data_IF_948988382612
#
_entry.id   IF_948988382612
#
_cell.length_a   1.000
_cell.length_b   1.000
_cell.length_c   1.000
_cell.angle_alpha   90.00
_cell.angle_beta   90.00
_cell.angle_gamma   90.00
#
_symmetry.space_group_name_H-M   'P 1'
#
loop_
_entity.id
_entity.type
_entity.pdbx_description
1 polymer ?
#
# COMPACT_ATOMS: atom_id res chain seq x y z
N UNK A 1 14.64 0.64 -3.38
CA UNK A 1 13.33 0.67 -3.07
C UNK A 1 12.65 -0.46 -4.22
N UNK A 2 11.41 -1.27 -3.71
CA UNK A 2 10.89 -2.26 -3.81
C UNK A 2 9.33 -2.04 -4.01
N UNK A 3 8.81 -2.40 -4.82
CA UNK A 3 7.31 -2.30 -5.40
C UNK A 3 6.06 -3.20 -5.65
N UNK A 4 4.87 -3.42 -5.32
CA UNK A 4 3.88 -3.73 -6.29
C UNK A 4 3.05 -2.44 -6.57
N UNK A 5 2.00 -2.94 -7.82
CA UNK A 5 0.85 -2.16 -8.33
C UNK A 5 -0.17 -2.25 -8.19
N UNK A 6 -1.28 -1.31 -8.97
CA UNK A 6 -2.74 -2.29 -9.21
C UNK A 6 -2.59 -3.39 -10.55
N UNK A 7 -3.27 -4.25 -11.14
CA UNK A 7 -3.27 -4.63 -11.87
C UNK A 7 -4.91 -4.82 -12.39
N UNK A 8 -5.12 -3.87 -12.33
CA UNK A 8 -6.54 -3.22 -13.32
C UNK A 8 -6.24 -2.69 -14.32
N UNK A 9 -6.94 -2.67 -15.60
CA UNK A 9 -6.96 -2.20 -16.83
C UNK A 9 -7.04 -1.28 -16.82
N UNK A 10 -7.93 -0.08 -15.97
CA UNK A 10 -7.93 0.98 -15.87
C UNK A 10 -6.17 1.41 -15.14
N UNK A 11 -5.69 1.47 -15.75
CA UNK A 11 -4.27 1.84 -14.67
C UNK A 11 -4.44 3.76 -14.79
N UNK A 12 -4.20 4.18 -13.63
CA UNK A 12 -4.36 5.58 -13.63
C UNK A 12 -2.98 6.10 -13.92
N UNK A 13 -3.32 7.42 -14.32
CA UNK A 13 -1.93 8.34 -14.93
C UNK A 13 -0.83 7.93 -14.11
N UNK A 14 -0.84 8.15 -12.78
CA UNK A 14 0.44 8.78 -12.03
C UNK A 14 0.77 6.78 -11.62
N UNK A 15 0.31 5.89 -11.60
CA UNK A 15 0.46 4.74 -11.71
C UNK A 15 1.35 4.44 -12.93
N UNK A 16 1.11 4.65 -14.09
CA UNK A 16 2.01 4.56 -15.51
C UNK A 16 3.29 5.34 -15.38
N UNK A 17 3.16 6.67 -15.39
CA UNK A 17 4.20 7.67 -15.11
C UNK A 17 5.16 7.16 -14.03
N UNK A 18 4.45 6.66 -13.07
CA UNK A 18 5.98 5.80 -11.54
C UNK A 18 6.31 4.56 -12.15
N UNK A 19 5.52 3.89 -13.15
CA UNK A 19 6.05 2.79 -13.48
C UNK A 19 7.30 2.74 -14.34
N UNK A 20 7.24 4.13 -15.50
CA UNK A 20 8.00 4.78 -16.00
C UNK A 20 9.59 5.10 -15.32
N UNK A 21 9.17 6.20 -14.70
CA UNK A 21 10.44 6.27 -13.57
C UNK A 21 10.95 5.25 -13.10
N UNK A 22 10.44 3.61 -12.17
CA UNK A 22 11.21 2.99 -11.62
C UNK A 22 11.37 2.19 -12.62
N UNK A 23 11.12 2.01 -14.06
CA UNK A 23 12.29 1.42 -15.00
C UNK A 23 13.53 2.15 -15.24
N UNK A 24 13.73 3.45 -14.66
CA UNK A 24 14.99 3.98 -15.28
C UNK A 24 15.78 3.94 -14.19
N UNK A 25 15.33 4.47 -12.83
CA UNK A 25 16.20 4.00 -11.84
C UNK A 25 14.90 3.23 -10.42
N UNK A 26 16.15 2.69 -9.41
CA UNK A 26 15.79 2.03 -7.97
C UNK A 26 15.85 3.32 -7.15
N UNK A 27 16.83 4.06 -7.09
CA UNK A 27 17.36 5.23 -6.31
C UNK A 27 16.48 6.28 -6.10
N UNK A 28 15.16 6.11 -5.32
CA UNK A 28 14.23 7.13 -5.61
C UNK A 28 14.54 7.44 -4.24
N UNK A 29 14.78 9.54 -4.17
CA UNK A 29 14.12 9.77 -3.18
C UNK A 29 13.38 10.85 -2.91
N UNK A 30 12.65 11.06 -3.37
CA UNK A 30 11.20 11.61 -3.37
C UNK A 30 9.86 10.93 -3.60
N UNK A 31 9.14 11.19 -3.17
CA UNK A 31 7.63 10.12 -3.09
C UNK A 31 7.07 11.33 -3.12
N UNK A 32 5.96 11.89 -4.23
CA UNK A 32 4.89 12.97 -3.49
C UNK A 32 3.62 12.71 -4.10
N UNK A 33 2.28 12.58 -3.32
CA UNK A 33 1.58 12.05 -2.99
C UNK A 33 0.11 13.27 -3.30
N UNK A 34 -1.07 13.07 -3.86
CA UNK A 34 -1.78 13.63 -3.72
C UNK A 34 -3.43 13.16 -3.19
N UNK A 35 -4.30 13.85 -2.25
CA UNK A 35 -5.21 12.87 -2.20
C UNK A 35 -6.36 13.86 -2.72
N UNK A 36 -7.59 13.30 -2.58
CA UNK A 36 -8.80 14.13 -3.38
C UNK A 36 -9.52 14.10 -4.75
N UNK A 37 -8.07 13.31 -5.51
CA UNK A 37 -8.29 13.02 -7.00
C UNK A 37 -7.44 12.33 -7.61
N UNK A 38 -7.60 11.15 -7.90
CA UNK A 38 -7.17 10.18 -8.14
C UNK A 38 -6.51 10.30 -9.66
N UNK A 39 -6.38 11.16 -10.36
CA UNK A 39 -6.17 11.30 -11.61
C UNK A 39 -5.87 10.18 -12.37
N UNK A 40 -7.11 9.13 -12.64
CA UNK A 40 -7.16 8.32 -13.04
C UNK A 40 -8.61 8.63 -14.23
N UNK A 41 -8.41 8.13 -15.55
CA UNK A 41 -9.46 8.09 -17.01
C UNK A 41 -9.46 9.47 -17.15
N UNK A 42 -8.52 10.48 -16.94
CA UNK A 42 -8.18 11.51 -17.42
C UNK A 42 -7.59 11.84 -18.87
N UNK A 43 -6.74 11.04 -19.04
CA UNK A 43 -6.31 10.91 -20.71
C UNK A 43 -5.23 11.69 -21.03
N UNK A 44 -4.24 12.13 -21.84
CA UNK A 44 -3.05 12.99 -22.19
C UNK A 44 -2.72 13.51 -20.91
N UNK A 45 -4.08 14.24 -20.98
CA UNK A 45 -3.97 15.83 -19.50
C UNK A 45 -3.43 15.04 -18.58
N UNK A 46 -3.96 14.18 -17.45
CA UNK A 46 -3.99 13.53 -16.52
C UNK A 46 -2.40 12.86 -16.89
N UNK A 47 -2.07 12.12 -17.79
CA UNK A 47 -0.46 11.91 -17.99
C UNK A 47 0.56 12.84 -17.79
N UNK A 48 0.43 14.41 -18.50
CA UNK A 48 0.99 15.58 -18.33
C UNK A 48 1.24 16.32 -16.85
N UNK A 49 0.18 16.30 -16.50
CA UNK A 49 -0.23 17.03 -14.86
C UNK A 49 0.93 15.61 -14.26
N UNK A 50 0.38 14.35 -14.08
CA UNK A 50 1.54 13.36 -12.94
C UNK A 50 2.88 13.84 -13.85
N UNK A 51 3.24 13.61 -14.87
CA UNK A 51 4.58 14.10 -15.15
C UNK A 51 5.15 15.04 -14.56
N UNK A 52 4.10 16.53 -15.12
CA UNK A 52 4.75 18.12 -14.38
C UNK A 52 4.58 18.04 -12.88
N UNK A 53 3.65 17.40 -12.24
CA UNK A 53 4.36 17.00 -10.52
C UNK A 53 5.69 16.86 -10.69
N UNK A 54 6.23 16.04 -10.91
CA UNK A 54 7.35 15.23 -10.67
C UNK A 54 8.43 16.11 -11.12
N UNK A 55 8.19 17.43 -12.07
CA UNK A 55 8.92 18.40 -12.46
C UNK A 55 9.28 19.88 -11.46
N UNK A 56 7.96 19.41 -11.06
CA UNK A 56 7.25 20.90 -10.30
C UNK A 56 8.30 20.26 -8.71
N UNK A 57 7.94 18.98 -8.35
CA UNK A 57 9.11 18.22 -7.15
C UNK A 57 10.39 18.86 -7.45
N UNK A 58 10.77 18.28 -8.51
CA UNK A 58 12.08 18.14 -8.42
C UNK A 58 13.07 19.27 -8.31
N UNK A 59 12.54 20.84 -9.04
CA UNK A 59 12.54 22.37 -8.63
C UNK A 59 12.37 22.93 -7.28
N UNK A 60 11.85 22.10 -6.63
CA UNK A 60 11.31 22.69 -4.52
C UNK A 60 12.08 22.13 -3.98
N UNK A 61 12.33 20.67 -4.73
CA UNK A 61 13.71 19.61 -3.71
C UNK A 61 14.96 19.37 -4.13
N UNK A 62 15.32 20.47 -5.33
CA UNK A 62 16.62 20.10 -5.95
C UNK A 62 17.33 18.63 -6.31
N UNK A 63 16.21 17.63 -6.63
CA UNK A 63 16.18 16.23 -7.02
C UNK A 63 15.74 15.85 -8.19
N UNK A 64 17.09 15.12 -8.66
CA UNK A 64 16.70 15.22 -10.01
C UNK A 64 15.52 14.15 -10.28
N UNK A 65 14.59 14.34 -11.53
CA UNK A 65 13.41 14.35 -12.39
C UNK A 65 13.44 12.70 -12.01
N UNK A 66 14.26 11.77 -12.16
CA UNK A 66 14.42 10.47 -12.22
C UNK A 66 14.17 9.72 -11.07
N UNK A 67 14.78 10.48 -9.80
CA UNK A 67 14.58 9.82 -8.53
C UNK A 67 13.47 10.42 -7.90
N UNK A 68 12.63 10.34 -8.64
CA UNK A 68 11.16 10.67 -8.06
C UNK A 68 9.83 10.08 -8.68
N UNK A 69 8.83 9.88 -7.82
CA UNK A 69 7.78 8.86 -8.09
C UNK A 69 6.14 9.63 -7.67
N UNK A 70 5.47 9.58 -8.53
CA UNK A 70 4.25 10.18 -7.91
C UNK A 70 2.67 9.17 -7.64
N UNK A 71 2.04 9.22 -7.08
CA UNK A 71 0.81 8.65 -6.44
C UNK A 71 -0.15 9.93 -6.31
N UNK A 72 -1.46 8.98 -6.48
CA UNK A 72 -2.29 9.94 -6.26
C UNK A 72 -3.86 9.27 -5.73
N UNK A 73 -4.83 9.53 -5.42
CA UNK A 73 -6.41 8.59 -4.57
C UNK A 73 -7.10 9.56 -4.93
N UNK A 74 -8.31 9.15 -4.91
CA UNK A 74 -9.83 10.24 -4.82
C UNK A 74 -10.46 9.88 -5.92
N UNK A 75 -10.98 10.81 -6.25
CA UNK A 75 -12.01 11.32 -7.19
C UNK A 75 -11.76 10.82 -8.85
N UNK A 76 -11.78 9.77 -8.92
CA UNK A 76 -11.94 9.48 -10.93
C UNK A 76 -12.14 10.57 -11.77
N UNK A 77 -11.93 10.78 -13.00
CA UNK A 77 -11.99 11.74 -13.91
C UNK A 77 -12.10 12.67 -13.51
N UNK A 78 -11.17 13.81 -12.80
CA UNK A 78 -11.15 14.79 -12.82
C UNK A 78 -9.78 15.21 -12.50
N UNK A 79 -9.36 16.33 -13.36
CA UNK A 79 -8.00 16.77 -13.79
C UNK A 79 -7.56 17.24 -12.44
N UNK A 80 -6.02 17.39 -12.46
CA UNK A 80 -5.47 17.62 -11.05
C UNK A 80 -5.81 19.03 -11.38
N UNK A 81 -5.82 20.03 -9.99
CA UNK A 81 -5.53 21.94 -10.14
C UNK A 81 -4.39 21.68 -10.01
N UNK A 82 -3.47 21.69 -10.78
CA UNK A 82 -2.20 22.18 -11.01
C UNK A 82 -1.42 22.91 -10.07
N UNK A 83 -2.14 24.17 -10.58
CA UNK A 83 -2.13 25.26 -9.05
C UNK A 83 -1.60 25.16 -7.61
N UNK A 84 -2.56 24.47 -7.36
CA UNK A 84 -2.62 23.80 -6.28
C UNK A 84 -1.84 22.92 -5.61
N UNK A 85 -1.69 22.13 -6.75
CA UNK A 85 -0.25 20.74 -6.57
C UNK A 85 1.13 21.36 -6.39
N UNK A 86 1.09 22.81 -7.22
CA UNK A 86 2.20 23.32 -7.09
C UNK A 86 2.39 24.16 -5.54
N UNK A 87 1.91 24.69 -5.16
CA UNK A 87 1.31 25.53 -4.09
C UNK A 87 1.44 24.65 -2.63
N UNK A 88 1.23 23.31 -3.06
CA UNK A 88 1.27 22.44 -2.09
C UNK A 88 2.27 21.72 -1.94
N UNK A 89 3.25 21.47 -3.03
CA UNK A 89 4.83 20.91 -3.42
C UNK A 89 5.77 21.74 -2.58
N UNK A 90 5.53 23.28 -2.84
CA UNK A 90 6.23 24.13 -2.49
C UNK A 90 6.57 24.49 -1.05
N UNK A 91 5.03 23.87 -0.37
CA UNK A 91 4.60 24.53 1.07
C UNK A 91 5.31 23.00 1.64
N UNK A 92 5.21 21.97 1.38
CA UNK A 92 5.58 20.33 1.58
C UNK A 92 7.47 21.00 1.53
N UNK A 93 7.82 21.24 0.14
CA UNK A 93 9.28 21.29 0.43
C UNK A 93 9.95 22.35 1.68
N UNK A 94 9.37 23.26 1.87
CA UNK A 94 9.66 23.92 2.92
C UNK A 94 9.61 23.25 4.40
N UNK A 95 8.69 22.12 4.97
CA UNK A 95 8.11 21.33 5.88
C UNK A 95 8.99 20.14 6.45
N UNK A 96 9.70 19.84 4.85
CA UNK A 96 10.77 18.60 5.43
C UNK A 96 11.08 18.30 6.89
N UNK A 97 10.80 17.27 7.68
CA UNK A 97 11.25 16.59 8.36
C UNK A 97 11.49 15.63 8.84
N UNK A 98 12.45 14.86 9.52
CA UNK A 98 13.11 13.48 9.22
C UNK A 98 11.97 12.66 10.49
N UNK A 99 11.02 13.46 11.04
CA UNK A 99 10.25 12.33 12.42
C UNK A 99 8.59 13.06 12.07
N UNK A 100 8.48 13.52 11.19
CA UNK A 100 7.16 13.65 10.58
C UNK A 100 6.48 12.84 9.77
N UNK A 101 5.97 11.87 10.49
CA UNK A 101 5.43 10.29 9.42
C UNK A 101 3.99 10.09 9.74
N UNK A 102 3.54 11.26 10.67
CA UNK A 102 2.14 11.67 10.75
C UNK A 102 1.26 12.64 10.29
N UNK A 103 2.36 13.68 9.32
CA UNK A 103 1.31 14.66 8.73
C UNK A 103 1.30 14.05 7.73
N UNK A 104 2.28 12.97 6.90
CA UNK A 104 2.42 12.40 5.32
C UNK A 104 1.20 11.75 5.59
N UNK A 105 0.83 10.67 6.49
CA UNK A 105 -0.42 9.87 6.88
C UNK A 105 -1.64 10.35 7.16
N UNK A 106 -2.23 11.77 7.63
CA UNK A 106 -3.21 12.20 7.16
C UNK A 106 -3.72 12.80 5.96
N UNK A 107 -2.20 13.20 5.06
CA UNK A 107 -2.64 14.10 4.44
C UNK A 107 -2.93 13.01 2.84
N UNK A 108 -2.94 12.00 3.23
CA UNK A 108 -3.09 11.01 1.86
C UNK A 108 -4.38 10.03 2.50
N UNK A 109 -5.28 10.67 3.23
CA UNK A 109 -6.19 9.83 3.61
C UNK A 109 -7.81 10.95 2.63
N UNK A 110 -8.72 9.66 2.39
CA UNK A 110 -9.56 9.90 1.68
C UNK A 110 -11.25 10.01 2.31
N UNK A 111 -11.47 8.45 2.66
CA UNK A 111 -12.49 8.47 2.66
C UNK A 111 -12.43 7.34 4.50
N UNK A 112 -11.00 7.70 4.86
CA UNK A 112 -10.91 6.68 5.62
C UNK A 112 -11.08 7.92 6.35
N UNK A 113 -11.17 7.55 8.26
CA UNK A 113 -11.51 8.01 9.09
C UNK A 113 -10.76 8.01 10.14
N UNK A 114 -9.22 7.51 10.24
CA UNK A 114 -8.21 7.61 10.88
C UNK A 114 -7.23 7.05 10.47
N UNK A 115 -5.56 7.92 10.64
CA UNK A 115 -4.60 8.00 10.09
C UNK A 115 -3.76 6.94 10.35
N UNK A 116 -3.24 5.65 9.18
CA UNK A 116 -2.95 4.70 9.48
C UNK A 116 -1.21 4.78 9.33
N UNK A 117 -0.65 4.40 10.34
CA UNK A 117 0.35 4.23 10.49
C UNK A 117 1.13 3.32 11.88
N UNK A 118 2.42 2.86 11.34
CA UNK A 118 3.28 2.02 12.71
C UNK A 118 4.89 2.04 12.22
N UNK A 119 5.65 1.69 13.34
CA UNK A 119 7.16 1.60 13.43
C UNK A 119 7.00 1.00 14.65
N UNK A 120 8.47 0.37 14.03
CA UNK A 120 9.10 -1.19 14.72
C UNK A 120 10.21 -0.72 14.47
N UNK A 121 10.84 -1.43 15.47
CA UNK A 121 12.58 -1.81 15.92
C UNK A 121 13.12 -2.90 15.87
N UNK A 122 14.00 -3.20 15.56
CA UNK A 122 14.57 -4.60 15.82
C UNK A 122 15.93 -4.19 16.35
N UNK A 123 16.34 -4.51 17.44
CA UNK A 123 17.55 -4.27 18.34
C UNK A 123 18.55 -5.29 17.56
N UNK A 124 19.91 -4.14 17.70
CA UNK A 124 20.93 -4.85 16.93
C UNK A 124 22.33 -4.61 17.86
N UNK A 125 22.81 -5.95 18.16
CA UNK A 125 23.76 -5.76 19.34
C UNK A 125 24.70 -5.06 18.79
N UNK A 126 25.46 -3.96 19.70
CA UNK A 126 26.73 -2.67 19.16
C UNK A 126 26.33 -1.79 18.14
N UNK A 127 25.44 -1.92 17.77
CA UNK A 127 25.14 -0.97 16.62
C UNK A 127 23.82 -0.14 16.51
N UNK A 128 23.27 0.27 15.44
CA UNK A 128 22.10 1.58 15.86
C UNK A 128 20.88 -0.13 15.16
N UNK A 129 19.78 0.29 15.72
CA UNK A 129 19.16 -0.47 15.49
C UNK A 129 17.98 -0.24 14.19
N UNK A 130 17.80 -1.49 13.48
CA UNK A 130 16.90 -1.42 12.20
C UNK A 130 15.54 -0.80 12.64
N UNK A 131 15.17 -0.11 12.16
CA UNK A 131 13.80 1.11 12.03
C UNK A 131 12.76 0.63 10.85
N UNK A 132 11.73 -0.10 10.95
CA UNK A 132 10.80 -0.26 9.72
C UNK A 132 9.38 0.98 10.08
N UNK A 133 9.14 1.83 9.37
CA UNK A 133 7.95 2.62 9.51
C UNK A 133 7.29 2.40 8.59
N UNK A 134 5.78 2.34 8.27
CA UNK A 134 5.05 2.60 7.13
C UNK A 134 3.47 3.44 7.46
N UNK A 135 3.61 3.96 6.60
CA UNK A 135 2.03 5.02 6.30
C UNK A 135 1.09 3.52 5.59
N UNK A 136 -0.46 3.86 5.43
CA UNK A 136 -1.19 3.41 4.69
C UNK A 136 -2.45 4.47 4.80
N UNK A 137 -2.73 4.04 3.86
CA UNK A 137 -4.72 4.78 3.05
C UNK A 137 -5.62 3.44 2.39
N UNK A 138 -6.93 3.72 2.86
CA UNK A 138 -7.94 2.96 2.05
C UNK A 138 -9.13 2.36 3.26
N UNK A 139 -10.20 2.68 2.56
CA UNK A 139 -11.52 2.27 3.69
C UNK A 139 -12.26 1.65 2.10
N UNK A 140 -12.27 2.06 1.47
CA UNK A 140 -13.11 1.83 0.13
C UNK A 140 -12.32 1.52 -1.20
N UNK A 141 -13.08 0.77 -1.55
CA UNK A 141 -12.69 0.08 -3.18
C UNK A 141 -11.06 -0.70 -2.69
N UNK A 142 -11.51 -2.05 -1.54
CA UNK A 142 -10.57 -2.65 -1.10
C UNK A 142 -10.89 -4.27 -1.28
N UNK A 143 -10.16 -5.07 -2.47
CA UNK A 143 -9.92 -6.28 -3.07
C UNK A 143 -8.55 -6.59 -3.30
N UNK A 144 -8.57 -7.81 -3.05
CA UNK A 144 -7.24 -8.59 -3.35
C UNK A 144 -6.16 -8.33 -4.98
N UNK A 145 -5.25 -8.48 -5.32
CA UNK A 145 -4.46 -8.31 -6.39
C UNK A 145 -4.13 -6.72 -6.59
N UNK A 146 -3.72 -6.58 -5.34
CA UNK A 146 -3.67 -4.71 -5.52
C UNK A 146 -4.60 -4.14 -5.56
N UNK A 147 -5.29 -4.15 -4.27
CA UNK A 147 -6.96 -3.18 -3.90
C UNK A 147 -6.49 -1.58 -3.91
N UNK A 148 -7.22 -1.15 -3.16
CA UNK A 148 -7.41 0.63 -3.31
C UNK A 148 -6.92 0.81 -2.20
N UNK A 149 -5.77 0.98 -2.13
CA UNK A 149 -4.77 1.28 -1.26
C UNK A 149 -3.41 2.06 -1.65
N UNK A 150 -2.83 3.02 -0.78
CA UNK A 150 -1.69 3.44 -1.02
C UNK A 150 -0.86 3.16 -0.01
N UNK A 151 0.01 2.51 0.16
CA UNK A 151 0.93 1.79 1.45
C UNK A 151 2.88 2.29 1.16
N UNK A 152 3.24 3.15 2.19
CA UNK A 152 4.53 3.46 1.62
C UNK A 152 5.70 3.13 3.21
N UNK A 153 6.28 2.34 2.98
CA UNK A 153 7.38 1.92 3.48
C UNK A 153 8.24 2.15 3.87
N UNK A 154 9.42 2.41 4.87
CA UNK A 154 10.40 2.90 4.86
C UNK A 154 11.48 2.06 6.20
N UNK A 155 12.48 1.83 5.30
CA UNK A 155 13.09 1.24 6.49
C UNK A 155 15.24 1.58 6.21
N UNK A 156 15.47 1.60 7.19
CA UNK A 156 17.06 2.18 7.34
C UNK A 156 18.04 1.13 7.19
N UNK A 157 17.75 -0.44 6.92
CA UNK A 157 18.66 -1.11 6.72
C UNK A 157 19.58 -1.35 5.67
N UNK A 158 20.52 -1.70 5.21
CA UNK A 158 21.21 -2.07 4.15
C UNK A 158 20.88 -3.71 3.06
N UNK A 159 20.08 -3.66 2.30
CA UNK A 159 19.77 -4.87 1.68
C UNK A 159 19.55 -5.25 0.19
N UNK A 160 20.02 -6.17 -0.33
CA UNK A 160 20.26 -6.39 -1.69
C UNK A 160 18.45 -6.09 -1.89
N UNK A 161 18.73 -5.61 -3.65
CA UNK A 161 17.15 -5.77 -4.11
C UNK A 161 16.29 -6.82 -4.33
N UNK A 162 17.02 -7.73 -5.02
CA UNK A 162 16.56 -9.10 -5.01
C UNK A 162 16.34 -10.35 -3.54
N UNK A 163 16.79 -9.37 -3.10
CA UNK A 163 16.18 -10.08 -1.23
C UNK A 163 14.73 -9.34 -1.02
N UNK A 164 14.89 -8.30 -1.11
CA UNK A 164 13.83 -7.30 -0.79
C UNK A 164 12.70 -7.69 -1.56
N UNK A 165 12.67 -7.74 -2.91
CA UNK A 165 11.92 -8.31 -3.93
C UNK A 165 10.95 -9.20 -3.47
N UNK A 166 11.53 -10.36 -2.99
CA UNK A 166 11.37 -11.58 -2.73
C UNK A 166 10.26 -11.45 -1.51
N UNK A 167 11.50 -10.77 -0.31
CA UNK A 167 10.29 -10.41 0.90
C UNK A 167 8.78 -9.66 0.63
N UNK A 168 8.94 -8.45 -0.12
CA UNK A 168 7.97 -7.78 -0.15
C UNK A 168 6.90 -8.83 -1.64
N UNK A 169 7.40 -9.39 -1.93
CA UNK A 169 6.59 -10.11 -2.74
C UNK A 169 5.68 -11.27 -2.11
N UNK A 170 5.99 -12.10 -1.02
CA UNK A 170 5.08 -12.99 -0.25
C UNK A 170 4.80 -12.26 0.93
N UNK A 171 5.40 -10.88 1.28
CA UNK A 171 4.64 -10.75 2.52
C UNK A 171 3.23 -9.46 1.83
N UNK A 172 3.33 -8.81 0.67
CA UNK A 172 1.95 -8.41 0.20
C UNK A 172 1.14 -9.20 -0.42
N UNK A 173 1.42 -10.52 -0.60
CA UNK A 173 0.35 -11.97 -0.56
C UNK A 173 -0.27 -12.09 0.85
N UNK A 174 0.45 -12.00 1.85
CA UNK A 174 -0.14 -12.13 3.21
C UNK A 174 -0.86 -11.37 3.81
N UNK A 175 -0.68 -10.27 3.34
CA UNK A 175 -1.29 -8.43 4.17
C UNK A 175 -2.34 -7.80 3.09
N UNK A 176 -1.66 -7.19 2.55
CA UNK A 176 -2.77 -6.10 1.50
C UNK A 176 -3.68 -6.91 0.25
N UNK A 177 -2.94 -8.02 0.10
CA UNK A 177 -3.61 -8.84 -1.25
C UNK A 177 -4.74 -10.09 -0.42
N UNK A 178 -4.67 -9.78 0.64
CA UNK A 178 -5.57 -10.70 1.75
C UNK A 178 -6.35 -10.23 2.58
N UNK A 179 -6.99 -8.80 2.22
CA UNK A 179 -7.90 -8.01 2.74
C UNK A 179 -8.88 -7.86 1.34
N UNK A 180 -10.03 -7.83 2.04
CA UNK A 180 -11.55 -7.16 0.95
C UNK A 180 -12.37 -6.03 1.92
N UNK A 181 -12.99 -5.20 1.54
CA UNK A 181 -13.66 -4.52 2.03
C UNK A 181 -15.12 -4.33 0.93
N UNK A 182 -15.19 -4.22 -0.25
CA UNK A 182 -16.30 -4.11 -1.09
C UNK A 182 -15.95 -4.95 -2.32
N UNK A 183 -15.27 -5.53 -2.43
CA UNK A 183 -15.04 -6.31 -3.74
C UNK A 183 -14.45 -5.78 -5.00
N UNK A 184 -14.13 -4.69 -4.81
CA UNK A 184 -13.67 -3.26 -5.60
C UNK A 184 -12.59 -3.35 -5.90
N UNK A 185 -11.69 -3.59 -6.96
CA UNK A 185 -10.44 -3.31 -7.68
C UNK A 185 -10.03 -1.70 -8.15
N UNK A 186 -9.13 -1.13 -6.95
CA UNK A 186 -8.44 0.39 -7.76
C UNK A 186 -8.33 0.08 -8.88
N UNK A 187 -8.03 1.50 -9.18
CA UNK A 187 -7.08 2.24 -10.60
C UNK A 187 -5.82 2.33 -10.09
N UNK A 188 -5.23 2.93 -8.66
CA UNK A 188 -4.55 3.05 -8.10
C UNK A 188 -3.56 2.84 -7.24
N UNK A 189 -3.31 1.65 -7.15
CA UNK A 189 -2.72 1.03 -6.01
C UNK A 189 -1.55 0.45 -6.02
N UNK A 190 -0.71 0.83 -5.08
CA UNK A 190 0.49 1.07 -4.76
C UNK A 190 1.11 0.55 -3.17
N UNK A 191 1.26 -0.47 -3.32
CA UNK A 191 2.89 -0.79 -1.93
C UNK A 191 4.25 -0.16 -2.48
N UNK A 192 4.69 0.76 -1.78
CA UNK A 192 6.56 0.92 -2.04
C UNK A 192 7.20 0.92 -0.19
N UNK A 193 8.25 0.08 -0.99
CA UNK A 193 9.13 -0.15 0.38
C UNK A 193 10.85 0.43 -0.41
N UNK A 194 11.20 1.43 0.78
CA UNK A 194 12.02 2.25 0.51
C UNK A 194 12.94 1.73 1.41
N UNK A 195 14.56 1.74 1.67
CA UNK A 195 15.48 1.47 2.33
C UNK A 195 16.99 2.10 1.88
N UNK A 196 17.07 3.15 2.89
CA UNK A 196 18.15 4.22 2.78
C UNK A 196 19.09 3.81 2.91
N UNK A 197 19.79 2.39 4.14
CA UNK A 197 21.23 2.40 4.44
C UNK A 197 21.37 2.84 5.32
N UNK A 198 20.72 3.85 6.15
CA UNK A 198 21.41 4.59 7.77
C UNK A 198 21.63 3.79 8.68
N UNK A 199 20.86 2.68 8.98
CA UNK A 199 21.39 1.88 10.23
C UNK A 199 23.04 1.54 10.38
N UNK A 200 23.73 1.59 9.08
CA UNK A 200 24.85 0.59 9.14
C UNK A 200 25.03 -1.10 8.74
N UNK A 201 23.23 -1.44 8.98
CA UNK A 201 23.31 -2.71 9.49
C UNK A 201 22.81 -2.93 7.59
N UNK A 202 24.17 -4.77 7.46
CA UNK A 202 22.91 -5.09 6.13
C UNK A 202 22.86 -6.26 6.26
N UNK A 203 21.92 -6.69 5.73
CA UNK A 203 21.42 -8.00 5.45
C UNK A 203 21.77 -8.64 4.24
N UNK A 204 22.83 -9.56 4.56
CA UNK A 204 23.04 -10.17 2.97
C UNK A 204 22.49 -11.22 2.00
N UNK A 205 21.94 -11.54 2.62
CA UNK A 205 21.17 -13.13 2.40
C UNK A 205 20.36 -13.73 3.58
N UNK A 206 19.46 -14.52 2.64
CA UNK A 206 18.93 -15.39 3.68
C UNK A 206 18.96 -15.93 5.02
N UNK A 207 20.78 -16.36 5.32
CA UNK A 207 21.29 -17.32 6.21
C UNK A 207 22.00 -15.74 6.92
N UNK A 208 21.94 -14.59 6.81
CA UNK A 208 22.12 -13.39 7.94
C UNK A 208 21.30 -13.62 8.72
N UNK A 209 22.42 -13.14 10.06
CA UNK A 209 21.41 -13.31 11.42
C UNK A 209 20.43 -12.18 11.83
N UNK A 210 20.28 -11.19 11.01
CA UNK A 210 18.90 -10.28 11.12
C UNK A 210 17.68 -10.18 9.99
N UNK A 211 18.38 -11.46 9.35
CA UNK A 211 17.30 -11.57 8.10
C UNK A 211 15.75 -11.88 8.60
N UNK A 212 15.16 -13.12 9.44
CA UNK A 212 14.25 -13.64 10.12
C UNK A 212 13.62 -12.48 10.76
N UNK A 213 14.56 -11.79 11.49
CA UNK A 213 14.02 -10.39 12.42
C UNK A 213 13.63 -9.65 11.26
N UNK A 214 13.98 -9.09 10.24
CA UNK A 214 13.85 -8.10 9.60
C UNK A 214 12.38 -8.69 8.84
N UNK A 215 12.59 -9.68 8.38
CA UNK A 215 11.10 -10.22 7.11
C UNK A 215 9.95 -10.54 8.46
N UNK A 216 10.21 -10.80 9.56
CA UNK A 216 8.91 -10.56 10.43
C UNK A 216 8.35 -9.39 10.94
N UNK A 217 9.20 -8.84 11.21
CA UNK A 217 9.29 -6.84 11.13
C UNK A 217 8.52 -6.44 10.36
N UNK A 218 8.50 -6.76 8.74
CA UNK A 218 8.20 -6.07 7.80
C UNK A 218 6.90 -6.43 7.52
N UNK A 219 6.89 -7.64 7.69
CA UNK A 219 5.48 -8.90 7.98
C UNK A 219 4.28 -8.21 9.09
N UNK A 220 4.71 -7.70 9.86
CA UNK A 220 4.06 -7.31 11.29
C UNK A 220 3.25 -5.87 10.43
N UNK A 221 4.53 -4.84 10.00
CA UNK A 221 3.84 -3.60 9.88
C UNK A 221 3.02 -3.68 8.73
N UNK A 222 3.21 -4.42 7.54
CA UNK A 222 2.47 -4.66 6.48
C UNK A 222 1.16 -4.94 6.68
N UNK A 223 0.96 -6.26 7.64
CA UNK A 223 -0.61 -6.96 8.30
C UNK A 223 -1.23 -5.70 8.89
N UNK A 224 -0.23 -5.57 10.00
CA UNK A 224 -1.07 -4.32 10.87
C UNK A 224 -1.87 -3.09 9.73
N UNK A 225 -0.92 -2.26 8.93
CA UNK A 225 -1.59 -1.63 8.18
C UNK A 225 -2.32 -2.03 7.43
N UNK A 226 -2.80 -3.35 6.54
CA UNK A 226 -4.12 -4.15 6.20
C UNK A 226 -4.66 -4.39 7.16
N UNK A 227 -4.64 -4.48 8.28
CA UNK A 227 -6.03 -4.84 8.95
C UNK A 227 -6.35 -3.38 9.54
N UNK A 228 -5.70 -2.24 9.58
CA UNK A 228 -6.19 -0.40 9.96
C UNK A 228 -6.90 -0.28 9.04
N UNK A 229 -6.64 -0.46 7.47
CA UNK A 229 -7.75 -0.74 6.02
C UNK A 229 -8.82 -0.87 6.45
N UNK A 230 -9.30 -2.39 7.04
CA UNK A 230 -10.13 -3.04 6.50
C UNK A 230 -11.08 -2.61 7.94
N UNK A 231 -10.58 -2.60 9.12
CA UNK A 231 -10.78 -2.13 10.69
C UNK A 231 -12.00 -0.39 10.19
N UNK A 232 -10.85 0.16 9.39
CA UNK A 232 -11.74 1.84 8.83
C UNK A 232 -12.57 1.51 7.56
N UNK A 233 -12.83 0.35 7.50
CA UNK A 233 -13.59 0.46 6.07
C UNK A 233 -15.35 0.93 5.76
N UNK A 234 -15.05 1.60 4.86
CA UNK A 234 -16.70 2.84 4.94
C UNK A 234 -17.78 1.88 5.57
N UNK A 235 -18.35 2.37 6.80
CA UNK A 235 -19.27 2.24 7.11
C UNK A 235 -19.12 0.90 7.84
N UNK A 236 -18.02 -0.08 7.96
CA UNK A 236 -17.96 -0.77 9.11
C UNK A 236 -17.66 -0.70 10.29
N UNK A 237 -18.48 -1.58 10.79
CA UNK A 237 -18.73 -1.85 11.93
C UNK A 237 -17.33 -2.60 13.22
N UNK A 238 -17.21 -3.89 12.71
CA UNK A 238 -16.24 -4.99 13.17
C UNK A 238 -15.66 -5.24 12.01
N UNK A 239 -14.33 -5.36 12.32
CA UNK A 239 -13.39 -6.56 11.61
C UNK A 239 -13.68 -8.01 11.54
N UNK A 240 -13.36 -9.08 10.42
CA UNK A 240 -13.51 -10.44 10.59
C UNK A 240 -12.61 -10.92 10.07
N UNK A 241 -12.06 -12.08 10.27
CA UNK A 241 -10.68 -12.69 10.15
C UNK A 241 -11.34 -14.15 9.96
N UNK A 242 -10.97 -14.55 8.40
CA UNK A 242 -11.60 -15.61 8.15
C UNK A 242 -10.20 -16.70 7.79
N UNK A 243 -10.54 -17.73 9.00
CA UNK A 243 -9.36 -18.79 8.82
C UNK A 243 -9.60 -19.77 8.16
N UNK A 244 -9.32 -19.96 6.45
CA UNK A 244 -9.38 -21.58 6.06
C UNK A 244 -8.21 -22.75 6.17
N UNK A 245 -9.15 -23.70 6.41
CA UNK A 245 -8.08 -24.67 7.12
C UNK A 245 -8.32 -26.16 6.08
N UNK A 246 -7.00 -27.09 6.13
CA UNK A 246 -7.64 -28.15 5.22
C UNK A 246 -7.90 -28.11 3.56
N UNK A 247 -8.02 -26.97 3.23
CA UNK A 247 -8.22 -26.65 1.54
C UNK A 247 -6.70 -27.54 1.13
N UNK A 248 -6.89 -27.88 -0.13
CA UNK A 248 -6.03 -28.78 -1.13
C UNK A 248 -5.13 -27.62 -1.16
N UNK A 249 -4.82 -26.57 -1.58
CA UNK A 249 -3.91 -25.62 -1.74
C UNK A 249 -4.45 -24.31 -1.39
N UNK A 250 -2.83 -23.76 -0.90
CA UNK A 250 -3.30 -22.03 -0.43
C UNK A 250 -4.15 -20.87 -1.86
N UNK A 251 -4.25 -21.78 -2.68
CA UNK A 251 -5.14 -20.72 -4.38
C UNK A 251 -6.74 -21.29 -3.49
N UNK A 252 -6.63 -22.17 -3.11
CA UNK A 252 -8.32 -22.54 -3.49
C UNK A 252 -8.72 -21.90 -1.63
N UNK A 253 -7.89 -21.87 -0.44
CA UNK A 253 -8.00 -21.31 0.78
C UNK A 253 -8.39 -20.33 0.71
N UNK A 254 -7.92 -19.35 -0.42
CA UNK A 254 -7.83 -18.11 -0.10
C UNK A 254 -9.55 -17.40 -1.54
N UNK A 255 -9.58 -18.30 -2.09
CA UNK A 255 -10.75 -18.14 -3.08
C UNK A 255 -12.11 -18.26 -1.76
N UNK A 256 -12.11 -19.65 -1.29
CA UNK A 256 -12.64 -19.84 -0.74
C UNK A 256 -13.27 -18.67 0.64
N UNK A 257 -11.70 -18.43 1.22
CA UNK A 257 -12.19 -16.91 2.42
C UNK A 257 -12.48 -16.01 1.51
N UNK A 258 -12.54 -15.37 -0.02
CA UNK A 258 -12.77 -13.94 -0.58
C UNK A 258 -14.39 -14.42 -1.05
N UNK A 259 -14.74 -15.42 -1.33
CA UNK A 259 -16.28 -15.57 -1.64
C UNK A 259 -17.01 -15.71 -0.28
N UNK A 260 -16.61 -15.78 0.67
CA UNK A 260 -17.21 -15.26 2.12
C UNK A 260 -17.43 -14.23 2.27
N UNK A 261 -15.96 -13.55 2.42
CA UNK A 261 -15.69 -11.57 2.54
C UNK A 261 -16.53 -11.09 1.69
N UNK A 262 -16.48 -11.85 0.65
CA UNK A 262 -17.46 -10.79 -0.59
C UNK A 262 -18.79 -10.59 -0.40
N UNK A 263 -19.61 -11.81 0.58
CA UNK A 263 -20.69 -12.29 0.10
C UNK A 263 -21.51 -11.63 0.75
N UNK A 264 -22.23 -10.59 0.35
CA UNK A 264 -23.25 -9.30 0.90
C UNK A 264 -24.26 -10.07 2.51
N UNK A 265 -24.50 -11.19 1.64
CA UNK A 265 -25.26 -11.74 2.82
C UNK A 265 -24.39 -12.20 3.81
N UNK A 266 -23.35 -12.75 3.91
CA UNK A 266 -22.56 -12.97 4.76
C UNK A 266 -22.07 -11.75 5.48
N UNK A 267 -21.26 -10.83 5.42
CA UNK A 267 -21.99 -9.10 5.48
C UNK A 267 -22.37 -8.63 6.54
N UNK A 268 -23.53 -8.76 6.13
CA UNK A 268 -25.06 -8.29 6.38
C UNK A 268 -25.75 -8.70 8.07
N UNK A 269 -25.32 -10.63 7.78
CA UNK A 269 -25.37 -10.90 8.87
C UNK A 269 -24.20 -11.03 9.87
N UNK A 270 -23.02 -10.77 10.02
CA UNK A 270 -22.23 -10.28 11.07
C UNK A 270 -22.46 -8.74 11.51
N UNK A 271 -23.08 -7.91 10.61
CA UNK A 271 -23.71 -6.57 10.88
C UNK A 271 -24.81 -6.49 11.66
N UNK A 272 -25.61 -7.69 11.39
CA UNK A 272 -27.29 -7.96 12.43
C UNK A 272 -26.51 -8.83 13.61
N UNK A 273 -25.31 -8.98 13.81
CA UNK A 273 -24.78 -10.21 14.96
C UNK A 273 -25.35 -11.57 14.70
N UNK A 274 -26.30 -11.60 13.71
CA UNK A 274 -26.44 -13.16 13.20
C UNK A 274 -25.84 -14.30 12.93
N UNK A 275 -25.49 -15.44 13.74
CA UNK A 275 -24.04 -15.82 13.66
C UNK A 275 -24.88 -17.55 12.46
N UNK A 276 -25.01 -17.45 11.14
CA UNK A 276 -25.57 -17.75 9.95
C UNK A 276 -24.81 -18.16 9.18
N UNK A 277 -24.02 -19.74 9.95
CA UNK A 277 -23.51 -20.74 8.96
C UNK A 277 -23.75 -20.68 7.89
N UNK A 278 -25.24 -21.07 7.56
CA UNK A 278 -25.84 -21.23 6.30
C UNK A 278 -24.98 -20.44 4.97
N UNK A 279 -25.03 -19.02 5.08
CA UNK A 279 -24.53 -18.20 4.20
C UNK A 279 -22.98 -18.15 3.85
N UNK A 280 -22.48 -18.56 5.53
CA UNK A 280 -20.90 -19.30 4.84
C UNK A 280 -20.69 -20.30 3.57
N UNK A 281 -21.80 -21.31 4.33
CA UNK A 281 -21.64 -22.46 3.14
C UNK A 281 -22.28 -22.05 1.51
N UNK A 282 -23.26 -20.94 1.71
CA UNK A 282 -23.96 -20.49 0.37
C UNK A 282 -22.82 -19.97 -0.58
N UNK A 283 -21.71 -19.24 0.27
CA UNK A 283 -20.66 -18.56 -0.40
C UNK A 283 -19.76 -19.30 -0.45
N UNK A 284 -18.97 -20.19 -0.17
CA UNK A 284 -18.61 -21.24 -0.68
C UNK A 284 -18.69 -22.49 -1.31
N UNK A 285 -20.02 -22.92 -1.23
CA UNK A 285 -20.35 -23.83 -2.24
C UNK A 285 -20.20 -23.22 -3.67
N UNK A 286 -20.62 -21.66 -3.91
CA UNK A 286 -21.07 -20.81 -4.76
C UNK A 286 -20.07 -20.83 -6.06
N UNK A 287 -18.95 -21.18 -5.97
CA UNK A 287 -17.43 -20.48 -7.06
C UNK A 287 -16.77 -22.26 -6.77
N UNK A 288 -16.28 -22.06 -7.81
CA UNK A 288 -15.18 -22.77 -8.44
C UNK A 288 -13.86 -23.26 -7.23
N UNK A 289 -13.54 -24.57 -7.07
CA UNK A 289 -12.10 -24.98 -6.63
C UNK A 289 -12.00 -26.64 -6.56
N UNK A 290 -10.59 -26.84 -6.22
CA UNK A 290 -10.09 -27.84 -6.87
C UNK A 290 -10.00 -29.41 -5.58
#
# INVERSE_FOLDING_TARGET
>A
LQWSFTTNKFLAAPVIVTKEQLKKTRNIKAIVINSGIANACTGEMGYRNARKTIEITSQYLGVEKKNIIVSSTGVIGRQLPMDKIEEGVRQCACKLSGTDGHSAAEAILTTDLVAKEIAVSIKVEGGSDIIIGGIAKGSGMIEPNMATMLSFITTNVKIPKNLLDEILSDEVGRSFNSITVDGCQSTNDMVIVIANSKSNVEIKNKKDKYYKKFKNALSLVMKDLAKKIVLDGEGATKLIELKVINAKNKVDAKKLALAVANSNLFKTAMFGQDLNWGRINVAMGSIPFS
#
